data_IF_345514139779
#
_entry.id   IF_345514139779
#
_cell.length_a   1.000
_cell.length_b   1.000
_cell.length_c   1.000
_cell.angle_alpha   90.00
_cell.angle_beta   90.00
_cell.angle_gamma   90.00
#
_symmetry.space_group_name_H-M   'P 1'
#
loop_
_entity.id
_entity.type
_entity.pdbx_description
1 polymer ?
#
# COMPACT_ATOMS: atom_id res chain seq x y z
N UNK A 1 48.30 -2.72 56.01
CA UNK A 1 47.21 -2.95 57.71
C UNK A 1 46.54 -1.64 57.57
N UNK A 2 45.61 -1.79 58.26
CA UNK A 2 44.11 -0.61 57.80
C UNK A 2 43.01 -0.73 57.22
N UNK A 3 42.12 -1.45 57.32
CA UNK A 3 40.93 -1.23 57.33
C UNK A 3 40.24 0.13 57.44
N UNK A 4 39.35 1.02 56.66
CA UNK A 4 37.82 0.75 57.30
C UNK A 4 37.37 1.51 56.17
N UNK A 5 35.92 1.41 55.74
CA UNK A 5 34.56 1.76 55.98
C UNK A 5 34.38 2.89 54.82
N UNK A 6 33.43 2.94 54.11
CA UNK A 6 32.37 3.31 53.34
C UNK A 6 31.48 3.32 54.47
N UNK A 7 30.95 5.02 54.69
CA UNK A 7 29.27 4.63 55.07
C UNK A 7 28.94 6.14 54.39
N UNK A 8 27.51 6.30 54.19
CA UNK A 8 26.36 6.75 53.94
C UNK A 8 26.30 8.10 54.77
N UNK A 9 26.05 9.48 53.99
CA UNK A 9 25.20 9.94 53.95
C UNK A 9 24.11 10.36 52.93
N UNK A 10 22.84 10.15 52.97
CA UNK A 10 21.87 10.49 53.96
C UNK A 10 21.68 12.17 53.09
N UNK A 11 20.31 12.15 52.40
CA UNK A 11 18.97 13.33 52.26
C UNK A 11 19.54 14.84 52.67
N UNK A 12 19.19 15.42 51.91
CA UNK A 12 18.52 17.02 51.95
C UNK A 12 17.89 17.08 50.73
N UNK A 13 16.71 17.36 50.98
CA UNK A 13 15.38 17.10 49.88
C UNK A 13 14.35 18.39 50.84
N UNK A 14 15.08 19.75 50.56
CA UNK A 14 14.17 20.69 51.53
C UNK A 14 12.58 20.76 50.23
N UNK A 15 11.40 20.58 51.44
CA UNK A 15 10.14 20.55 51.40
C UNK A 15 9.44 21.71 50.84
N UNK A 16 9.10 22.24 49.69
CA UNK A 16 8.10 23.54 49.62
C UNK A 16 6.59 23.13 49.76
N UNK A 17 6.32 24.02 50.50
CA UNK A 17 4.72 23.87 50.97
C UNK A 17 4.18 24.70 49.84
N UNK A 18 3.20 23.81 49.37
CA UNK A 18 2.38 23.83 48.72
C UNK A 18 0.99 24.35 49.01
N UNK A 19 0.08 25.43 49.32
CA UNK A 19 -1.46 26.02 49.95
C UNK A 19 -1.64 25.04 49.48
N UNK A 20 -3.15 24.67 50.02
CA UNK A 20 -4.33 23.90 49.81
C UNK A 20 -5.26 24.23 48.92
N UNK A 21 -5.04 25.65 48.28
CA UNK A 21 -5.88 25.75 46.70
C UNK A 21 -6.03 25.34 45.70
N UNK A 22 -4.54 24.54 45.79
CA UNK A 22 -4.23 23.77 44.24
C UNK A 22 -4.86 22.54 44.31
N UNK A 23 -5.36 21.59 45.48
CA UNK A 23 -6.13 20.55 44.95
C UNK A 23 -7.67 20.59 44.59
N UNK A 24 -8.48 21.79 44.51
CA UNK A 24 -10.08 21.46 44.44
C UNK A 24 -9.95 21.68 42.71
N UNK A 25 -9.19 22.39 42.41
CA UNK A 25 -9.37 22.78 41.05
C UNK A 25 -8.41 21.54 40.02
N UNK A 26 -7.84 20.85 40.31
CA UNK A 26 -6.85 19.72 39.83
C UNK A 26 -8.15 18.55 40.09
N UNK A 27 -9.11 18.15 40.94
CA UNK A 27 -9.69 16.95 40.95
C UNK A 27 -11.05 17.42 39.98
N UNK A 28 -11.10 18.77 39.84
CA UNK A 28 -12.49 18.81 39.02
C UNK A 28 -12.43 18.69 37.64
N UNK A 29 -10.90 18.77 37.17
CA UNK A 29 -10.68 18.91 35.94
C UNK A 29 -10.01 17.23 35.45
N UNK A 30 -10.05 16.39 36.63
CA UNK A 30 -9.94 14.91 35.91
C UNK A 30 -10.98 13.95 36.18
N UNK A 31 -12.11 14.73 37.05
CA UNK A 31 -13.75 13.99 36.80
C UNK A 31 -14.20 14.37 35.82
N UNK A 32 -14.45 15.58 35.16
CA UNK A 32 -14.94 15.82 33.60
C UNK A 32 -13.66 14.97 32.56
N UNK A 33 -12.74 15.27 32.50
CA UNK A 33 -12.00 14.11 31.78
C UNK A 33 -12.03 12.67 31.06
N UNK A 34 -12.81 12.66 32.97
CA UNK A 34 -13.03 10.65 32.24
C UNK A 34 -14.59 10.64 32.23
N UNK A 35 -15.02 11.62 32.37
CA UNK A 35 -16.86 11.69 31.82
C UNK A 35 -17.03 11.36 30.63
N UNK A 36 -16.07 12.21 29.99
CA UNK A 36 -15.50 12.12 28.37
C UNK A 36 -15.11 11.16 27.70
N UNK A 37 -14.14 10.68 28.75
CA UNK A 37 -13.75 9.39 28.32
C UNK A 37 -14.62 7.83 28.41
N UNK A 38 -15.34 8.16 29.39
CA UNK A 38 -16.62 6.69 28.98
C UNK A 38 -18.13 7.10 28.65
N UNK A 39 -18.21 8.85 28.31
CA UNK A 39 -19.41 9.27 27.41
C UNK A 39 -18.94 9.56 25.77
N UNK A 40 -17.53 9.40 25.54
CA UNK A 40 -17.21 10.16 24.10
C UNK A 40 -16.83 8.26 23.94
N UNK A 41 -16.97 7.40 23.81
CA UNK A 41 -16.51 6.26 22.65
C UNK A 41 -17.86 6.58 21.97
N UNK A 42 -18.32 6.81 21.12
CA UNK A 42 -18.98 6.93 20.05
C UNK A 42 -18.24 5.19 19.20
N UNK A 43 -19.41 4.59 19.72
CA UNK A 43 -18.84 2.94 19.17
C UNK A 43 -18.94 3.23 17.91
N UNK A 44 -17.57 2.89 17.43
CA UNK A 44 -17.23 3.25 15.63
C UNK A 44 -17.91 1.93 15.40
N UNK A 45 -18.96 2.31 14.55
CA UNK A 45 -20.14 1.28 14.21
C UNK A 45 -19.09 0.68 13.69
N UNK A 46 -18.76 -0.84 13.98
CA UNK A 46 -18.26 -1.81 13.15
C UNK A 46 -19.01 -2.38 12.19
N UNK A 47 -18.04 -2.36 11.19
CA UNK A 47 -18.47 -1.80 9.52
C UNK A 47 -19.01 -2.82 9.42
N UNK A 48 -20.97 -2.38 8.98
CA UNK A 48 -21.43 -3.35 9.15
C UNK A 48 -21.07 -3.98 7.64
N UNK A 49 -21.44 -5.40 7.05
CA UNK A 49 -21.01 -6.15 6.13
C UNK A 49 -21.88 -5.48 4.74
N UNK A 50 -22.86 -4.54 5.50
CA UNK A 50 -23.72 -4.28 4.34
C UNK A 50 -22.78 -2.50 4.13
N UNK A 51 -21.51 -2.46 4.30
CA UNK A 51 -20.84 -1.09 3.86
C UNK A 51 -21.19 -1.34 2.14
N UNK A 52 -21.25 -0.54 1.36
CA UNK A 52 -21.33 -0.17 0.53
C UNK A 52 -20.17 -0.29 -0.51
N UNK A 53 -19.91 0.71 0.46
CA UNK A 53 -17.79 0.65 -0.08
C UNK A 53 -17.03 -0.48 -0.01
N UNK A 54 -17.34 -1.94 0.91
CA UNK A 54 -16.52 -2.75 1.19
C UNK A 54 -17.46 -3.60 0.52
N UNK A 55 -18.77 -3.63 -0.49
CA UNK A 55 -18.96 -4.24 -0.94
C UNK A 55 -18.68 -4.19 -2.55
N UNK A 56 -18.45 -2.58 -3.16
CA UNK A 56 -17.30 -2.26 -4.04
C UNK A 56 -16.31 -2.80 -4.48
N UNK A 57 -15.53 -3.01 -3.20
CA UNK A 57 -14.00 -3.31 -3.00
C UNK A 57 -14.17 -5.07 -2.67
N UNK A 58 -14.85 -5.71 -2.41
CA UNK A 58 -15.34 -6.88 -2.87
C UNK A 58 -15.23 -7.59 -4.13
N UNK A 59 -15.95 -6.75 -4.64
CA UNK A 59 -15.92 -7.56 -6.19
C UNK A 59 -14.57 -6.85 -7.17
N UNK A 60 -13.29 -6.06 -6.40
CA UNK A 60 -12.43 -5.65 -6.99
C UNK A 60 -11.12 -6.55 -6.79
N UNK A 61 -10.67 -7.09 -7.95
CA UNK A 61 -9.09 -7.92 -7.69
C UNK A 61 -7.86 -7.01 -8.58
N UNK A 62 -6.97 -7.66 -8.47
CA UNK A 62 -5.85 -7.10 -9.23
C UNK A 62 -6.20 -7.72 -10.85
N UNK A 63 -6.47 -8.72 -10.99
CA UNK A 63 -6.90 -9.26 -12.13
C UNK A 63 -8.04 -8.49 -12.81
N UNK A 64 -9.21 -8.03 -12.37
CA UNK A 64 -10.52 -7.65 -12.77
C UNK A 64 -9.95 -5.90 -13.03
N UNK A 65 -8.77 -5.49 -12.70
CA UNK A 65 -8.28 -4.18 -13.10
C UNK A 65 -8.57 -4.20 -14.95
N UNK A 66 -8.92 -3.10 -15.05
CA UNK A 66 -8.48 -3.13 -16.90
C UNK A 66 -7.12 -2.35 -17.17
N UNK A 67 -6.66 -2.94 -18.25
CA UNK A 67 -5.50 -3.26 -18.50
C UNK A 67 -4.90 -1.46 -19.29
N UNK A 68 -3.95 -1.44 -18.90
CA UNK A 68 -3.05 0.12 -19.55
C UNK A 68 -3.65 0.55 -21.01
N UNK A 69 -4.09 1.24 -21.40
CA UNK A 69 -4.26 1.71 -22.37
C UNK A 69 -3.41 2.49 -23.15
N UNK A 70 -2.53 3.11 -22.57
CA UNK A 70 -1.19 3.49 -22.76
C UNK A 70 -0.18 2.65 -22.18
N UNK A 71 1.40 2.93 -23.07
CA UNK A 71 2.30 2.25 -22.33
C UNK A 71 2.88 3.33 -20.95
N UNK A 72 3.25 2.65 -20.45
CA UNK A 72 3.86 3.33 -19.13
C UNK A 72 5.36 3.00 -18.93
N UNK A 73 6.36 3.72 -18.36
CA UNK A 73 7.80 3.43 -18.48
C UNK A 73 8.40 4.03 -17.01
N UNK A 74 8.79 3.72 -16.37
CA UNK A 74 9.87 4.74 -15.25
C UNK A 74 11.21 3.66 -15.11
N UNK A 75 12.00 4.34 -14.98
CA UNK A 75 13.50 4.10 -14.49
C UNK A 75 13.53 3.85 -12.61
N UNK A 76 13.86 2.87 -12.11
CA UNK A 76 14.19 2.95 -11.16
C UNK A 76 15.98 3.35 -10.73
N UNK A 77 16.18 4.51 -9.81
CA UNK A 77 17.50 4.67 -9.51
C UNK A 77 18.32 3.62 -8.92
N UNK A 78 19.44 3.25 -9.70
CA UNK A 78 20.18 2.69 -8.66
C UNK A 78 20.74 2.31 -7.62
N UNK A 79 20.81 3.54 -6.90
CA UNK A 79 20.66 3.49 -5.25
C UNK A 79 19.21 2.70 -4.55
N UNK A 80 18.40 2.65 -5.34
CA UNK A 80 17.08 1.97 -4.87
C UNK A 80 16.73 0.69 -5.57
N UNK A 81 17.90 0.29 -6.91
CA UNK A 81 17.25 -0.93 -7.55
C UNK A 81 17.56 -2.35 -6.70
N UNK A 82 18.32 -2.30 -5.72
CA UNK A 82 18.55 -3.28 -4.93
C UNK A 82 17.53 -3.02 -3.79
N UNK A 83 17.03 -2.34 -3.25
CA UNK A 83 15.01 -2.24 -3.05
C UNK A 83 14.42 -2.77 -3.62
N UNK A 84 14.45 -3.09 -4.60
CA UNK A 84 13.28 -3.13 -5.33
C UNK A 84 13.86 -5.02 -6.38
N UNK A 85 14.28 -5.64 -5.61
CA UNK A 85 14.75 -6.49 -6.09
C UNK A 85 15.71 -7.06 -6.88
N UNK A 86 16.75 -5.78 -7.21
CA UNK A 86 17.32 -5.33 -8.46
C UNK A 86 16.35 -4.84 -10.20
N UNK A 87 15.86 -4.44 -9.66
CA UNK A 87 14.76 -3.72 -10.75
C UNK A 87 15.25 -2.88 -11.14
N UNK A 88 15.55 -2.77 -12.56
CA UNK A 88 15.95 -1.20 -12.99
C UNK A 88 15.48 -0.32 -13.68
N UNK A 89 13.92 -0.68 -14.15
CA UNK A 89 13.13 -0.38 -14.70
C UNK A 89 11.28 -0.79 -14.73
N UNK A 90 10.07 -0.14 -14.17
CA UNK A 90 9.05 -0.34 -14.34
C UNK A 90 8.58 -0.58 -15.74
N UNK A 91 7.85 -1.29 -16.41
CA UNK A 91 7.04 -1.24 -17.69
C UNK A 91 6.11 -1.89 -17.96
N UNK A 92 5.28 -1.52 -18.26
CA UNK A 92 4.26 -1.73 -18.77
C UNK A 92 3.48 -1.50 -20.03
N UNK A 93 3.83 -2.35 -21.10
CA UNK A 93 2.94 -1.87 -22.46
C UNK A 93 1.61 -1.94 -22.80
N UNK A 94 0.97 -1.04 -23.77
CA UNK A 94 -0.08 -0.61 -23.72
C UNK A 94 -1.18 -1.67 -23.70
N UNK A 95 -2.27 -1.97 -23.62
CA UNK A 95 -3.00 -3.04 -23.41
C UNK A 95 -2.26 -4.70 -22.19
N UNK A 96 -1.58 -4.49 -21.22
CA UNK A 96 -1.06 -5.16 -20.49
C UNK A 96 -1.98 -4.62 -19.00
N UNK A 97 -2.90 -5.61 -18.58
CA UNK A 97 -3.01 -5.74 -17.08
C UNK A 97 -1.81 -5.16 -16.12
N UNK A 98 -2.29 -4.93 -15.05
CA UNK A 98 -1.49 -4.57 -14.09
C UNK A 98 -0.85 -6.37 -13.23
N UNK A 99 -1.66 -7.35 -13.57
CA UNK A 99 -1.19 -8.39 -12.85
C UNK A 99 -0.45 -8.78 -13.56
N UNK A 100 0.04 -8.49 -14.80
CA UNK A 100 1.06 -9.12 -15.64
C UNK A 100 2.24 -8.09 -16.33
N UNK A 101 2.57 -7.00 -15.35
CA UNK A 101 2.97 -5.87 -15.44
C UNK A 101 3.97 -4.90 -14.15
N UNK A 102 2.65 -4.71 -13.66
CA UNK A 102 3.13 -4.34 -12.35
C UNK A 102 3.83 -5.31 -11.35
N UNK A 103 5.19 -4.58 -10.67
CA UNK A 103 6.00 -5.29 -10.28
C UNK A 103 5.05 -5.63 -8.45
N UNK A 104 5.12 -6.68 -7.92
CA UNK A 104 4.62 -7.05 -6.35
C UNK A 104 5.10 -5.85 -5.67
N UNK A 105 6.30 -5.08 -5.70
CA UNK A 105 6.81 -3.86 -4.91
C UNK A 105 5.98 -3.09 -4.82
N UNK A 106 5.12 -2.52 -5.92
CA UNK A 106 4.05 -1.66 -5.29
C UNK A 106 2.57 -1.98 -4.85
N UNK A 107 2.31 -3.29 -5.82
CA UNK A 107 1.11 -3.68 -5.07
C UNK A 107 1.22 -3.69 -3.36
N UNK A 108 2.61 -4.43 -2.74
CA UNK A 108 2.79 -4.42 -1.28
C UNK A 108 2.49 -3.55 -0.66
N UNK A 109 3.11 -2.23 -1.27
CA UNK A 109 3.03 -0.75 -0.65
C UNK A 109 1.19 -0.86 -0.47
N UNK A 110 0.23 -0.96 -1.43
CA UNK A 110 -1.30 -0.27 -1.42
C UNK A 110 -1.69 -1.47 -0.72
N UNK A 111 -1.37 -2.89 -0.91
CA UNK A 111 -2.51 -3.84 -0.39
C UNK A 111 -1.85 -4.41 0.98
N UNK A 112 -0.28 -4.47 0.99
CA UNK A 112 -0.15 -5.33 2.28
C UNK A 112 0.23 -6.89 1.58
N UNK A 113 0.38 -7.10 0.45
CA UNK A 113 0.52 -8.42 -0.28
C UNK A 113 1.47 -9.42 0.39
N UNK A 114 2.46 -8.83 0.71
CA UNK A 114 3.70 -9.10 1.33
C UNK A 114 3.50 -10.01 2.31
N UNK A 115 2.30 -9.94 3.19
CA UNK A 115 2.31 -10.43 4.21
C UNK A 115 1.28 -12.11 4.06
N UNK A 116 0.81 -12.09 3.15
CA UNK A 116 0.23 -13.23 2.71
C UNK A 116 1.27 -14.61 2.83
N UNK A 117 0.97 -16.02 2.74
CA UNK A 117 1.67 -16.65 2.85
C UNK A 117 0.77 -17.50 1.73
N UNK A 118 1.15 -18.68 1.20
CA UNK A 118 0.58 -19.16 0.31
C UNK A 118 -0.39 -20.16 0.44
N UNK A 119 -0.96 -20.21 2.15
CA UNK A 119 -2.21 -20.37 3.04
C UNK A 119 -3.07 -19.69 2.83
N UNK A 120 -2.12 -18.73 3.30
CA UNK A 120 -3.73 -17.48 3.48
C UNK A 120 -4.26 -16.72 2.37
N UNK A 121 -3.49 -16.85 1.33
CA UNK A 121 -4.04 -16.22 -0.23
C UNK A 121 -4.53 -17.39 -0.72
N UNK A 122 -4.26 -18.77 -0.70
CA UNK A 122 -5.42 -19.26 -1.04
C UNK A 122 -7.01 -19.60 -0.44
N UNK A 123 -7.07 -19.16 1.28
CA UNK A 123 -8.16 -18.89 1.45
C UNK A 123 -8.37 -17.35 1.63
N UNK A 124 -8.01 -16.20 1.05
CA UNK A 124 -8.44 -15.25 1.03
C UNK A 124 -8.89 -15.28 -0.61
N UNK A 125 -8.50 -15.93 -1.25
CA UNK A 125 -9.21 -16.07 -3.19
C UNK A 125 -10.37 -17.09 -3.00
N UNK A 126 -10.51 -17.92 -1.68
CA UNK A 126 -11.83 -18.31 -1.57
C UNK A 126 -11.72 -20.17 -2.25
N UNK A 127 -10.31 -20.43 -2.56
CA UNK A 127 -9.45 -21.55 -2.68
C UNK A 127 -9.67 -22.66 -1.61
N UNK A 128 -9.59 -23.49 -2.03
CA UNK A 128 -9.07 -24.72 -1.17
C UNK A 128 -7.48 -24.64 0.10
N UNK A 129 -7.55 -25.28 1.33
CA UNK A 129 -6.74 -25.12 1.90
C UNK A 129 -5.36 -25.75 0.88
N UNK A 130 -4.10 -25.46 1.31
CA UNK A 130 -3.26 -26.71 1.10
C UNK A 130 -3.30 -27.52 1.63
N UNK A 131 -2.97 -28.45 1.36
CA UNK A 131 -2.94 -30.37 2.19
C UNK A 131 -1.33 -30.42 2.41
N UNK A 132 -0.53 -30.27 1.56
CA UNK A 132 0.89 -30.23 1.65
C UNK A 132 0.61 -31.85 0.15
N UNK A 133 -0.11 -32.55 -0.39
CA UNK A 133 -0.10 -32.92 -1.64
C UNK A 133 0.47 -32.12 -2.65
N UNK A 134 0.12 -31.00 -3.06
CA UNK A 134 0.42 -30.41 -3.97
C UNK A 134 2.16 -30.22 -4.04
N UNK A 135 2.34 -29.94 -5.32
CA UNK A 135 3.46 -29.63 -5.88
C UNK A 135 3.90 -28.47 -5.58
N UNK A 136 5.14 -28.38 -5.19
CA UNK A 136 6.08 -26.29 -5.63
C UNK A 136 5.46 -25.80 -6.53
N UNK A 137 5.11 -26.58 -7.79
CA UNK A 137 5.19 -26.06 -9.04
C UNK A 137 4.22 -25.50 -8.98
N UNK A 138 2.96 -26.27 -8.26
CA UNK A 138 1.87 -25.73 -8.18
C UNK A 138 1.66 -24.52 -7.11
N UNK A 139 1.52 -25.30 -5.63
CA UNK A 139 1.76 -24.27 -4.78
C UNK A 139 2.45 -22.96 -4.59
N UNK A 140 3.38 -22.51 -4.88
CA UNK A 140 4.70 -22.00 -5.04
C UNK A 140 5.73 -21.33 -6.41
N UNK A 141 5.02 -21.64 -7.47
CA UNK A 141 5.73 -21.98 -8.86
C UNK A 141 6.75 -20.68 -8.89
N UNK A 142 6.63 -19.12 -8.30
CA UNK A 142 7.37 -18.57 -7.76
C UNK A 142 8.82 -18.39 -7.29
N UNK A 143 9.27 -19.55 -6.20
CA UNK A 143 10.23 -20.07 -6.23
C UNK A 143 11.24 -20.21 -7.31
N UNK A 144 10.86 -20.75 -8.67
CA UNK A 144 11.33 -21.26 -9.18
C UNK A 144 11.94 -19.56 -10.12
N UNK A 145 12.14 -18.97 -9.60
CA UNK A 145 12.21 -17.07 -9.88
C UNK A 145 12.79 -16.41 -9.36
N UNK A 146 13.43 -16.76 -8.22
CA UNK A 146 14.12 -16.08 -6.97
C UNK A 146 15.45 -16.84 -7.09
N UNK A 147 16.66 -16.67 -6.44
CA UNK A 147 17.55 -16.77 -6.36
C UNK A 147 18.05 -18.34 -5.09
N UNK A 148 18.55 -19.03 -5.50
CA UNK A 148 18.43 -20.14 -4.33
C UNK A 148 19.17 -19.27 -2.95
N UNK A 149 19.66 -18.57 -2.87
CA UNK A 149 20.07 -17.46 -1.56
C UNK A 149 18.71 -16.76 -1.08
N UNK A 150 18.02 -16.26 -1.83
CA UNK A 150 16.97 -15.75 -1.53
C UNK A 150 15.95 -16.67 -1.12
N UNK A 151 15.25 -18.01 -1.55
CA UNK A 151 14.73 -18.96 -1.34
C UNK A 151 15.15 -19.38 0.07
N UNK A 152 16.44 -19.40 0.22
CA UNK A 152 16.83 -20.01 1.51
C UNK A 152 16.83 -18.96 2.66
N UNK A 153 17.17 -17.55 2.52
CA UNK A 153 16.79 -16.46 3.92
C UNK A 153 15.42 -16.85 3.83
N UNK A 154 14.22 -16.84 3.09
CA UNK A 154 13.41 -16.56 3.16
C UNK A 154 12.23 -18.02 3.94
N UNK A 155 12.82 -18.79 3.52
CA UNK A 155 13.18 -20.54 4.36
C UNK A 155 13.86 -21.41 4.07
N UNK A 156 14.31 -21.15 5.14
CA UNK A 156 15.86 -22.05 4.93
C UNK A 156 15.32 -23.76 5.17
N UNK A 157 14.41 -24.19 5.25
CA UNK A 157 13.46 -25.23 5.42
C UNK A 157 13.72 -25.89 3.92
N UNK A 158 13.85 -24.88 3.07
CA UNK A 158 14.09 -25.50 1.70
C UNK A 158 15.42 -26.05 1.07
N UNK A 159 16.14 -26.26 2.70
CA UNK A 159 17.52 -26.94 1.89
C UNK A 159 17.13 -27.91 1.72
N UNK A 160 16.41 -28.61 3.00
CA UNK A 160 15.90 -30.21 2.51
C UNK A 160 15.11 -30.80 1.27
N UNK A 161 15.27 -29.76 -0.02
CA UNK A 161 15.03 -30.14 -1.25
C UNK A 161 16.31 -29.75 -2.21
N UNK A 162 17.27 -29.29 -1.59
CA UNK A 162 18.19 -29.44 -2.50
C UNK A 162 18.75 -30.84 -3.30
N UNK A 163 19.26 -30.91 -4.10
CA UNK A 163 20.12 -32.13 -4.19
C UNK A 163 21.53 -32.19 -3.61
N UNK A 164 21.71 -33.49 -2.70
CA UNK A 164 23.24 -33.35 -2.82
C UNK A 164 24.21 -32.79 -2.98
N UNK A 165 24.45 -32.78 -4.71
CA UNK A 165 25.50 -31.78 -4.66
C UNK A 165 25.13 -30.62 -5.72
N UNK A 166 24.47 -29.84 -4.38
CA UNK A 166 24.40 -28.31 -4.31
C UNK A 166 25.11 -27.99 -2.89
N UNK A 167 25.29 -28.97 -2.18
CA UNK A 167 26.03 -28.32 -1.20
C UNK A 167 27.94 -29.10 -1.39
N UNK A 168 29.14 -28.04 -0.08
CA UNK A 168 30.33 -28.64 -0.49
C UNK A 168 30.77 -28.29 1.21
N UNK A 169 31.68 -28.92 1.30
CA UNK A 169 32.56 -28.84 2.42
C UNK A 169 32.81 -27.03 2.69
N UNK A 170 32.27 -26.84 3.90
CA UNK A 170 32.50 -24.82 4.11
C UNK A 170 32.34 -24.25 4.89
N UNK A 171 31.62 -24.88 6.48
CA UNK A 171 31.44 -24.19 7.30
C UNK A 171 32.74 -24.42 8.50
N UNK A 172 32.71 -22.91 8.87
CA UNK A 172 33.79 -23.06 10.31
C UNK A 172 33.20 -24.19 11.24
N UNK A 173 33.98 -24.95 11.46
CA UNK A 173 33.79 -26.56 12.22
C UNK A 173 33.52 -28.18 10.94
N UNK A 174 33.50 -27.83 10.02
CA UNK A 174 34.20 -28.57 8.71
C UNK A 174 32.44 -29.30 7.99
N UNK A 175 31.54 -28.58 8.33
CA UNK A 175 29.81 -28.89 7.80
C UNK A 175 29.65 -28.66 6.58
N UNK A 176 28.78 -29.26 5.78
CA UNK A 176 28.49 -28.83 4.45
C UNK A 176 27.47 -27.37 4.44
N UNK A 177 28.46 -26.69 3.07
CA UNK A 177 27.35 -25.28 2.93
C UNK A 177 27.02 -25.14 1.30
N UNK A 178 25.82 -24.97 1.00
CA UNK A 178 24.78 -24.47 -0.26
C UNK A 178 26.46 -23.68 -0.97
N UNK A 179 27.05 -24.82 -2.12
CA UNK A 179 27.45 -24.24 -2.96
C UNK A 179 27.65 -22.65 -3.56
N UNK A 180 28.89 -21.96 -3.04
CA UNK A 180 28.59 -20.01 -3.80
C UNK A 180 28.28 -19.56 -5.03
N UNK A 181 28.63 -20.62 -5.36
CA UNK A 181 28.69 -20.84 -7.31
C UNK A 181 26.94 -21.02 -7.39
N UNK A 182 26.01 -21.57 -6.64
CA UNK A 182 24.49 -21.48 -6.71
C UNK A 182 23.30 -20.45 -6.12
N UNK A 183 24.20 -19.82 -5.10
CA UNK A 183 23.58 -18.86 -4.92
C UNK A 183 22.89 -18.10 -5.48
N UNK A 184 23.19 -17.39 -6.67
CA UNK A 184 22.83 -16.79 -7.22
C UNK A 184 21.56 -17.18 -8.29
N UNK A 185 21.76 -18.56 -8.70
CA UNK A 185 21.05 -19.58 -9.52
C UNK A 185 19.36 -19.21 -9.50
N UNK A 186 18.67 -19.61 -10.16
CA UNK A 186 17.18 -19.47 -9.94
C UNK A 186 16.99 -20.82 -8.94
N UNK A 187 16.56 -21.15 -8.14
CA UNK A 187 16.07 -22.04 -7.61
C UNK A 187 15.64 -23.29 -8.16
N UNK A 188 14.50 -22.73 -9.18
CA UNK A 188 14.25 -23.64 -10.36
C UNK A 188 14.89 -24.66 -10.98
N UNK A 189 16.23 -24.12 -11.40
CA UNK A 189 17.06 -24.35 -12.04
C UNK A 189 18.23 -25.28 -11.50
N UNK A 190 17.81 -25.62 -9.70
CA UNK A 190 18.48 -26.36 -9.03
C UNK A 190 17.60 -27.85 -8.78
N UNK A 191 16.25 -27.02 -8.62
CA UNK A 191 15.37 -28.14 -7.96
C UNK A 191 14.41 -28.44 -9.11
N UNK A 192 13.68 -29.51 -9.40
CA UNK A 192 12.31 -29.76 -10.47
C UNK A 192 11.28 -29.63 -9.19
N UNK A 193 10.73 -28.29 -9.51
CA UNK A 193 9.57 -28.20 -8.31
C UNK A 193 8.46 -28.78 -8.49
N UNK A 194 8.13 -29.46 -9.35
CA UNK A 194 7.01 -30.52 -10.03
C UNK A 194 7.25 -32.29 -9.58
N UNK A 195 8.44 -32.54 -9.15
CA UNK A 195 8.71 -33.43 -8.44
C UNK A 195 8.66 -33.48 -7.05
N UNK A 196 8.59 -32.58 -6.67
CA UNK A 196 8.85 -32.03 -4.70
C UNK A 196 7.29 -31.67 -4.36
N UNK A 197 6.68 -32.33 -3.58
CA UNK A 197 5.68 -32.32 -2.68
C UNK A 197 6.18 -31.34 -1.33
N UNK A 198 4.83 -30.35 -1.97
CA UNK A 198 4.66 -29.11 -0.37
C UNK A 198 5.06 -29.54 1.10
N UNK A 199 4.58 -31.14 0.94
CA UNK A 199 4.90 -31.44 2.65
C UNK A 199 6.66 -32.02 2.75
N UNK A 200 6.88 -31.87 2.00
CA UNK A 200 8.72 -31.69 2.11
C UNK A 200 9.24 -30.48 3.09
N UNK A 201 8.33 -29.98 2.60
CA UNK A 201 8.64 -28.45 3.43
C UNK A 201 7.09 -27.91 3.80
N UNK A 202 6.86 -28.16 4.92
CA UNK A 202 5.54 -27.72 5.00
C UNK A 202 5.52 -26.63 5.66
N UNK A 203 6.37 -25.57 6.48
CA UNK A 203 7.00 -24.31 6.49
C UNK A 203 6.37 -23.44 5.64
N UNK A 204 6.70 -24.49 4.58
CA UNK A 204 6.40 -23.18 2.99
C UNK A 204 5.18 -22.59 3.10
N UNK A 205 4.33 -23.40 3.64
CA UNK A 205 2.91 -23.25 3.38
C UNK A 205 2.44 -22.24 4.12
N UNK A 206 3.17 -21.38 4.82
CA UNK A 206 2.78 -20.63 6.45
C UNK A 206 4.07 -19.58 6.51
N UNK A 207 4.90 -19.39 4.94
CA UNK A 207 5.68 -18.53 5.28
C UNK A 207 5.34 -17.11 4.56
N UNK A 208 5.07 -15.95 5.20
CA UNK A 208 5.25 -14.60 4.12
C UNK A 208 5.91 -14.80 2.99
N UNK A 209 5.38 -14.03 1.77
CA UNK A 209 6.12 -13.75 1.15
C UNK A 209 6.82 -12.70 0.63
N UNK A 210 6.59 -11.82 1.93
CA UNK A 210 7.84 -10.50 2.23
C UNK A 210 9.08 -11.29 2.91
N UNK A 211 9.19 -12.33 2.93
CA UNK A 211 10.60 -13.25 3.47
C UNK A 211 11.36 -13.60 2.48
N UNK A 212 10.68 -13.64 1.06
CA UNK A 212 11.73 -14.02 0.20
C UNK A 212 11.97 -13.05 -0.93
N UNK A 213 13.28 -12.48 -0.27
CA UNK A 213 13.77 -11.82 -1.49
C UNK A 213 13.82 -11.71 -2.85
N UNK A 214 13.79 -10.44 -3.63
CA UNK A 214 13.76 -10.88 -5.02
C UNK A 214 12.27 -11.05 -5.29
N UNK A 215 11.06 -11.52 -4.49
CA UNK A 215 9.72 -11.96 -4.82
C UNK A 215 9.09 -10.30 -5.65
N UNK A 216 9.34 -9.22 -4.94
CA UNK A 216 9.11 -7.91 -5.53
C UNK A 216 9.15 -7.60 -6.47
N UNK A 217 9.97 -7.90 -7.42
CA UNK A 217 10.38 -7.74 -8.99
C UNK A 217 9.57 -8.66 -9.96
N UNK A 218 8.64 -9.79 -9.10
CA UNK A 218 7.94 -10.58 -10.21
C UNK A 218 6.20 -10.00 -10.06
N UNK A 219 5.22 -10.34 -11.13
CA UNK A 219 3.80 -9.94 -11.08
C UNK A 219 2.77 -11.06 -10.48
N UNK A 220 1.82 -10.25 -9.94
CA UNK A 220 0.69 -11.15 -9.30
C UNK A 220 0.05 -12.65 -10.34
N UNK A 221 0.44 -12.20 -11.64
CA UNK A 221 0.02 -13.62 -12.22
C UNK A 221 1.07 -14.92 -12.63
N UNK A 222 2.22 -14.27 -11.69
CA UNK A 222 3.40 -15.17 -11.30
C UNK A 222 3.13 -16.19 -9.97
N UNK A 223 1.96 -15.39 -9.02
CA UNK A 223 1.92 -15.60 -7.37
C UNK A 223 0.51 -16.62 -7.74
N UNK A 224 0.37 -17.67 -7.01
CA UNK A 224 -0.87 -18.03 -7.05
C UNK A 224 -1.96 -17.38 -6.31
N UNK A 225 -3.39 -17.14 -6.58
CA UNK A 225 -3.98 -16.85 -5.78
C UNK A 225 -3.84 -15.08 -5.41
N UNK A 226 -2.82 -14.83 -5.60
CA UNK A 226 -2.58 -13.13 -4.71
C UNK A 226 -3.56 -12.09 -5.87
N UNK A 227 -3.67 -12.46 -7.18
CA UNK A 227 -3.96 -11.73 -8.75
C UNK A 227 -5.71 -12.06 -8.33
N UNK A 228 -6.31 -12.79 -7.37
CA UNK A 228 -7.75 -13.27 -7.67
C UNK A 228 -8.12 -12.96 -5.82
N UNK A 229 -7.24 -12.25 -5.04
CA UNK A 229 -7.87 -11.66 -3.57
C UNK A 229 -8.39 -10.26 -3.94
N UNK A 230 -9.85 -10.46 -3.68
CA UNK A 230 -10.95 -9.25 -3.45
C UNK A 230 -9.48 -7.81 -2.88
N UNK A 231 -10.21 -6.34 -3.16
CA UNK A 231 -9.34 -5.66 -2.49
C UNK A 231 -9.88 -5.50 -1.07
N UNK A 232 -11.28 -5.78 -0.61
CA UNK A 232 -12.05 -5.95 0.95
C UNK A 232 -10.89 -6.95 1.90
N UNK A 233 -10.28 -7.81 1.20
CA UNK A 233 -9.94 -8.44 1.76
C UNK A 233 -7.79 -8.73 2.23
N UNK A 234 -7.68 -7.44 1.16
CA UNK A 234 -5.89 -6.88 1.33
C UNK A 234 -5.24 -6.24 2.57
N UNK A 235 -4.37 -7.03 3.02
CA UNK A 235 -4.16 -6.51 4.73
C UNK A 235 -4.35 -5.27 4.48
N UNK A 236 -3.35 -3.93 4.04
CA UNK A 236 -3.01 -3.07 3.55
C UNK A 236 -4.78 -2.18 3.73
N UNK A 237 -5.79 -2.72 3.80
CA UNK A 237 -7.09 -2.16 2.99
C UNK A 237 -7.87 -2.18 4.45
N UNK A 238 -7.93 -1.15 4.87
CA UNK A 238 -9.10 -0.76 6.28
C UNK A 238 -9.93 0.57 5.61
N UNK A 239 -11.54 -0.06 5.91
CA UNK A 239 -12.33 0.75 5.41
C UNK A 239 -12.52 1.59 6.58
N UNK A 240 -12.23 3.22 6.99
CA UNK A 240 -12.22 3.73 8.19
C UNK A 240 -14.10 3.96 8.37
N UNK A 241 -14.19 4.28 9.28
CA UNK A 241 -15.66 4.70 9.80
C UNK A 241 -15.75 6.39 9.16
N UNK A 242 -16.78 6.82 8.14
CA UNK A 242 -16.78 7.79 7.61
C UNK A 242 -16.47 8.04 6.22
N UNK A 243 -16.34 7.06 5.78
CA UNK A 243 -15.56 6.79 4.27
C UNK A 243 -16.92 6.98 3.18
N UNK A 244 -16.49 7.98 1.99
CA UNK A 244 -17.96 8.62 1.35
C UNK A 244 -18.22 7.67 0.30
N UNK A 245 -18.96 7.37 -0.14
CA UNK A 245 -19.70 7.39 -1.66
C UNK A 245 -20.00 8.93 -2.38
N UNK A 246 -19.22 8.99 -3.53
CA UNK A 246 -19.38 10.08 -4.02
C UNK A 246 -19.71 9.87 -5.25
N UNK A 247 -20.92 10.75 -6.09
CA UNK A 247 -21.19 10.79 -7.63
C UNK A 247 -20.58 11.99 -8.09
N UNK A 248 -20.41 11.48 -9.32
CA UNK A 248 -20.00 12.68 -10.48
C UNK A 248 -21.25 13.62 -10.51
N UNK A 249 -21.38 15.00 -10.21
CA UNK A 249 -22.25 15.89 -10.21
C UNK A 249 -22.21 16.62 -11.51
N UNK A 250 -21.16 17.58 -12.16
CA UNK A 250 -20.68 18.63 -13.18
C UNK A 250 -18.96 17.78 -13.60
N UNK A 251 -19.03 17.99 -15.28
CA UNK A 251 -17.96 17.45 -15.47
C UNK A 251 -17.83 18.86 -16.30
N UNK A 252 -16.54 19.70 -15.75
CA UNK A 252 -16.14 20.93 -16.46
C UNK A 252 -14.35 20.49 -17.16
N UNK A 253 -13.88 21.07 -18.28
CA UNK A 253 -13.21 21.29 -18.88
C UNK A 253 -12.05 22.66 -19.46
N UNK A 254 -11.05 23.06 -19.36
CA UNK A 254 -10.71 24.00 -19.82
C UNK A 254 -10.65 25.32 -18.78
N UNK A 255 -11.09 25.18 -17.50
CA UNK A 255 -11.24 26.06 -16.30
C UNK A 255 -9.81 26.87 -16.18
N UNK A 256 -10.18 27.68 -15.54
CA UNK A 256 -9.15 28.38 -14.74
C UNK A 256 -9.06 28.74 -13.88
N UNK A 257 -8.13 29.23 -12.73
CA UNK A 257 -7.91 29.45 -11.20
C UNK A 257 -8.71 28.49 -10.28
N UNK A 258 -8.80 27.44 -10.69
CA UNK A 258 -9.41 26.46 -9.95
C UNK A 258 -8.52 26.60 -8.40
N UNK A 259 -9.54 26.62 -7.27
CA UNK A 259 -8.76 26.45 -6.13
C UNK A 259 -9.19 26.75 -5.15
N UNK A 260 -10.86 26.93 -5.34
CA UNK A 260 -11.68 26.79 -4.30
C UNK A 260 -12.73 25.39 -4.64
N UNK A 261 -12.91 24.66 -3.40
CA UNK A 261 -13.43 23.27 -2.95
C UNK A 261 -12.39 22.13 -3.72
N UNK A 262 -11.33 22.58 -3.67
CA UNK A 262 -10.47 21.32 -4.55
C UNK A 262 -10.18 20.30 -3.03
N UNK A 263 -10.19 18.84 -3.74
CA UNK A 263 -9.81 17.71 -2.68
C UNK A 263 -9.04 16.91 -3.29
N UNK A 264 -8.17 17.26 -4.52
CA UNK A 264 -7.25 15.95 -5.33
C UNK A 264 -5.95 17.10 -4.74
N UNK A 265 -4.56 16.28 -4.76
CA UNK A 265 -3.25 16.80 -4.26
C UNK A 265 -2.40 15.94 -4.38
N UNK A 266 -1.61 15.95 -3.61
CA UNK A 266 -0.33 14.47 -3.03
C UNK A 266 -0.23 15.10 -1.17
N UNK A 267 0.64 13.99 -1.09
CA UNK A 267 1.02 14.23 0.19
C UNK A 267 1.99 14.86 0.56
N UNK A 268 2.59 15.93 -0.49
CA UNK A 268 3.63 17.39 0.00
C UNK A 268 2.47 18.44 -0.77
N UNK A 269 1.85 18.48 -1.52
CA UNK A 269 0.41 19.62 -1.70
C UNK A 269 -0.65 19.17 -1.60
N UNK A 270 -1.09 18.93 -1.12
CA UNK A 270 -2.47 18.76 -0.66
C UNK A 270 -3.48 19.90 -1.10
N UNK A 271 -4.46 19.45 -1.58
CA UNK A 271 -5.75 20.60 -2.15
C UNK A 271 -5.50 21.83 -3.13
N UNK A 272 -4.14 20.78 -4.52
CA UNK A 272 -3.55 21.86 -5.33
C UNK A 272 -4.46 22.34 -6.06
N UNK A 273 -4.06 23.85 -6.18
CA UNK A 273 -4.97 24.58 -7.14
C UNK A 273 -4.16 24.53 -8.42
N UNK A 274 -4.82 24.89 -9.26
CA UNK A 274 -4.98 24.37 -10.91
C UNK A 274 -5.72 26.23 -11.61
N UNK A 275 -4.29 26.43 -12.41
CA UNK A 275 -4.07 28.46 -12.86
C UNK A 275 -4.80 28.39 -14.00
N UNK A 276 -4.59 27.18 -15.38
CA UNK A 276 -5.23 27.19 -16.46
C UNK A 276 -5.23 26.04 -16.96
N UNK A 277 -6.20 25.81 -17.55
CA UNK A 277 -6.79 24.69 -18.70
C UNK A 277 -6.73 23.11 -17.92
N UNK A 278 -7.74 23.72 -16.89
CA UNK A 278 -7.57 22.72 -15.94
C UNK A 278 -9.18 22.18 -16.23
N UNK A 279 -9.17 20.63 -16.26
CA UNK A 279 -9.99 19.70 -16.48
C UNK A 279 -10.51 19.21 -15.07
N UNK A 280 -12.02 18.74 -14.73
CA UNK A 280 -12.40 18.14 -13.31
C UNK A 280 -13.52 17.83 -13.37
N UNK A 281 -13.70 17.13 -12.23
CA UNK A 281 -15.25 16.83 -11.78
C UNK A 281 -15.74 17.33 -10.84
N UNK A 282 -17.15 18.08 -10.50
CA UNK A 282 -17.52 17.86 -9.34
C UNK A 282 -18.42 17.05 -8.52
N UNK A 283 -18.12 16.77 -7.18
CA UNK A 283 -18.65 15.60 -6.53
C UNK A 283 -19.73 15.97 -5.72
N UNK A 284 -20.65 15.01 -5.80
CA UNK A 284 -21.46 15.02 -4.66
C UNK A 284 -21.84 13.85 -3.89
N UNK A 285 -21.70 13.90 -2.30
CA UNK A 285 -22.29 12.87 -1.48
C UNK A 285 -22.92 12.10 -1.30
N UNK A 286 -23.06 10.87 -1.77
CA UNK A 286 -24.13 9.88 -1.92
C UNK A 286 -24.06 8.95 -0.42
N UNK A 287 -23.18 8.84 0.11
CA UNK A 287 -23.41 8.71 1.67
C UNK A 287 -21.74 9.20 2.02
N UNK A 288 -21.97 9.76 3.47
CA UNK A 288 -21.12 10.33 4.14
C UNK A 288 -20.30 11.22 3.91
N UNK A 289 -19.93 12.38 4.61
CA UNK A 289 -19.19 13.52 4.47
C UNK A 289 -20.30 14.71 3.29
N UNK A 290 -21.22 15.24 3.92
CA UNK A 290 -21.79 15.99 3.45
C UNK A 290 -21.26 17.07 3.00
N UNK A 291 -20.38 17.86 3.64
CA UNK A 291 -19.35 18.88 3.20
C UNK A 291 -18.56 18.98 1.65
N UNK A 292 -18.81 18.04 1.51
CA UNK A 292 -18.06 17.45 0.30
C UNK A 292 -18.86 17.66 -1.35
N UNK A 293 -20.12 18.66 -0.89
CA UNK A 293 -20.73 18.33 -1.79
C UNK A 293 -20.15 19.95 -2.62
N UNK A 294 -19.95 19.54 -4.11
CA UNK A 294 -19.04 20.81 -4.81
C UNK A 294 -17.78 20.54 -4.89
N UNK A 295 -17.08 19.26 -4.20
CA UNK A 295 -15.89 19.23 -4.36
C UNK A 295 -15.29 19.16 -5.34
N UNK A 296 -14.13 19.52 -5.81
CA UNK A 296 -13.69 19.07 -7.04
C UNK A 296 -12.39 18.48 -7.52
N UNK A 297 -12.29 17.24 -7.71
CA UNK A 297 -11.54 16.52 -8.47
C UNK A 297 -10.99 16.89 -9.58
N UNK A 298 -9.78 17.83 -9.41
CA UNK A 298 -9.07 18.03 -10.46
C UNK A 298 -7.81 17.19 -11.65
N UNK A 299 -8.40 16.59 -12.41
CA UNK A 299 -7.46 16.19 -13.63
C UNK A 299 -6.29 15.74 -13.24
N UNK A 300 -5.50 14.15 -12.96
CA UNK A 300 -4.12 14.04 -12.90
C UNK A 300 -3.87 14.33 -14.36
N UNK A 301 -4.61 14.61 -15.37
CA UNK A 301 -4.21 14.87 -17.18
C UNK A 301 -4.05 16.26 -17.07
N UNK A 302 -4.68 17.63 -16.32
CA UNK A 302 -4.38 18.95 -16.21
C UNK A 302 -3.31 18.89 -15.03
N UNK A 303 -3.18 18.47 -14.18
CA UNK A 303 -2.07 19.14 -12.93
C UNK A 303 -1.47 17.78 -12.44
N UNK A 304 0.03 17.62 -12.76
CA UNK A 304 1.02 16.98 -11.74
C UNK A 304 1.52 18.19 -10.58
N UNK A 305 1.94 17.42 -9.62
CA UNK A 305 1.82 17.87 -8.14
C UNK A 305 3.54 17.36 -7.68
N UNK A 306 4.05 17.86 -7.00
CA UNK A 306 5.14 16.93 -5.93
C UNK A 306 4.77 16.02 -5.14
N UNK A 307 5.71 15.05 -5.59
CA UNK A 307 5.39 13.48 -4.66
C UNK A 307 6.34 13.01 -4.47
N UNK A 308 6.41 11.27 -4.02
CA UNK A 308 7.11 10.82 -3.18
C UNK A 308 8.08 11.05 -1.83
N UNK A 309 8.79 10.48 -1.10
CA UNK A 309 9.08 10.99 0.28
C UNK A 309 10.97 10.47 0.14
N UNK A 310 11.67 10.73 0.95
CA UNK A 310 13.57 10.86 0.95
C UNK A 310 13.86 10.28 -0.22
N UNK A 311 14.55 8.91 -0.37
CA UNK A 311 15.83 8.60 -1.64
C UNK A 311 15.00 8.27 -2.78
N UNK A 312 13.84 7.56 -3.04
CA UNK A 312 12.88 7.59 -3.87
C UNK A 312 12.33 8.69 -4.38
N UNK A 313 11.99 9.87 -3.91
CA UNK A 313 11.05 11.18 -4.67
C UNK A 313 11.81 11.57 -5.56
N UNK A 314 12.45 11.47 -6.20
CA UNK A 314 12.80 11.60 -7.51
C UNK A 314 12.58 11.01 -8.64
N UNK A 315 12.04 9.71 -8.43
CA UNK A 315 11.64 8.72 -9.15
C UNK A 315 10.51 9.69 -10.45
N UNK A 316 10.45 9.74 -11.56
CA UNK A 316 9.57 10.17 -12.08
C UNK A 316 9.76 11.58 -12.10
N UNK A 317 10.82 12.09 -12.00
CA UNK A 317 10.98 13.93 -11.87
C UNK A 317 10.38 14.22 -10.76
N UNK A 318 9.86 13.19 -9.41
CA UNK A 318 9.50 13.33 -8.00
C UNK A 318 7.90 14.25 -8.07
N UNK A 319 7.19 13.79 -9.82
CA UNK A 319 6.02 14.18 -10.00
C UNK A 319 5.03 12.91 -9.89
N UNK A 320 3.65 13.40 -9.66
CA UNK A 320 2.81 12.76 -9.95
C UNK A 320 1.41 13.29 -10.18
N UNK A 321 0.34 12.60 -11.33
CA UNK A 321 -0.93 12.79 -11.25
C UNK A 321 -1.13 13.91 -10.00
N UNK A 322 -2.35 14.85 -9.84
CA UNK A 322 -2.74 15.00 -8.53
C UNK A 322 -4.42 14.01 -8.53
N UNK A 323 -4.22 14.19 -7.21
CA UNK A 323 -5.60 12.80 -6.83
C UNK A 323 -5.63 13.12 -5.24
N UNK A 324 -6.53 12.11 -4.97
CA UNK A 324 -6.71 11.56 -3.50
C UNK A 324 -6.20 10.46 -3.05
N UNK A 325 -5.20 10.61 -2.11
CA UNK A 325 -4.16 9.12 -1.19
C UNK A 325 -5.50 8.83 -0.17
N UNK A 326 -4.81 7.36 -0.82
CA UNK A 326 -6.02 6.21 0.31
C UNK A 326 -5.03 5.51 0.34
N UNK A 327 -4.57 4.66 1.99
CA UNK A 327 -3.99 3.20 1.94
C UNK A 327 -2.51 3.23 1.27
N UNK A 328 -2.22 3.95 0.71
CA UNK A 328 -0.51 3.59 -0.35
C UNK A 328 -1.20 3.31 -1.53
N UNK A 329 -2.35 3.91 -1.92
CA UNK A 329 -2.50 3.74 -3.54
C UNK A 329 -3.30 5.53 -3.60
N UNK A 330 -3.90 5.52 -4.79
CA UNK A 330 -4.15 6.81 -5.33
C UNK A 330 -5.09 7.15 -6.49
N UNK A 331 -6.23 7.58 -5.81
CA UNK A 331 -7.73 7.77 -6.80
C UNK A 331 -7.28 9.20 -7.52
N UNK A 332 -7.15 8.77 -9.04
CA UNK A 332 -6.53 9.35 -9.71
C UNK A 332 -7.78 10.37 -10.93
N UNK A 333 -8.55 11.19 -11.32
CA UNK A 333 -9.59 11.46 -12.65
C UNK A 333 -8.62 11.79 -13.63
N UNK A 334 -8.96 10.72 -14.63
CA UNK A 334 -8.56 11.45 -16.10
C UNK A 334 -9.68 11.08 -17.42
N UNK A 335 -9.17 11.32 -18.60
CA UNK A 335 -9.49 11.15 -19.97
C UNK A 335 -11.50 11.85 -19.24
N UNK A 336 -11.36 13.33 -18.91
CA UNK A 336 -12.30 14.40 -18.54
C UNK A 336 -12.61 14.80 -19.83
N UNK A 337 -14.38 14.57 -19.81
CA UNK A 337 -14.86 15.00 -20.85
C UNK A 337 -16.36 15.27 -20.73
N UNK A 338 -16.02 16.90 -21.15
CA UNK A 338 -17.26 17.36 -20.72
C UNK A 338 -18.29 17.18 -21.67
N UNK A 339 -18.22 17.32 -22.92
CA UNK A 339 -19.23 16.95 -24.04
C UNK A 339 -20.03 15.57 -23.86
N UNK A 340 -18.79 15.01 -23.34
CA UNK A 340 -19.87 13.05 -22.92
C UNK A 340 -20.47 12.87 -21.68
N UNK A 341 -20.23 13.87 -20.83
CA UNK A 341 -20.63 14.19 -19.02
C UNK A 341 -19.58 12.76 -18.98
N UNK A 342 -18.28 12.40 -19.15
CA UNK A 342 -17.45 11.48 -19.06
C UNK A 342 -15.81 11.93 -18.41
N UNK A 343 -15.47 11.25 -17.08
CA UNK A 343 -14.42 10.94 -16.75
C UNK A 343 -13.90 9.29 -16.60
N UNK A 344 -12.57 9.48 -16.14
CA UNK A 344 -11.70 7.88 -15.78
C UNK A 344 -11.90 7.63 -14.19
N UNK A 345 -11.81 7.39 -13.15
CA UNK A 345 -10.87 7.21 -12.06
C UNK A 345 -9.98 6.10 -12.12
N UNK A 346 -8.74 6.38 -12.48
CA UNK A 346 -7.67 5.01 -12.25
C UNK A 346 -6.88 5.09 -10.85
N UNK A 347 -6.27 3.54 -10.16
CA UNK A 347 -5.54 3.67 -9.25
C UNK A 347 -4.68 3.39 -9.90
N UNK A 348 -3.42 4.57 -8.84
CA UNK A 348 -2.09 4.67 -8.92
C UNK A 348 -1.55 4.33 -8.20
N UNK A 349 -0.45 3.58 -8.06
CA UNK A 349 0.80 3.05 -7.09
C UNK A 349 1.68 3.92 -7.25
N UNK A 350 2.38 3.94 -5.90
CA UNK A 350 3.54 4.03 -5.84
C UNK A 350 4.42 2.59 -4.63
N UNK A 351 5.67 2.65 -4.69
CA UNK A 351 6.11 1.89 -3.54
C UNK A 351 7.33 2.12 -2.71
N UNK A 352 6.86 1.68 -2.01
CA UNK A 352 7.65 2.61 -0.20
C UNK A 352 8.54 1.28 -0.21
N UNK A 353 10.09 1.83 0.89
CA UNK A 353 10.67 1.25 1.64
C UNK A 353 10.96 1.92 2.65
N UNK A 354 11.52 0.99 3.41
CA UNK A 354 11.29 1.90 5.01
C UNK A 354 13.35 1.56 5.90
N UNK A 355 14.39 0.75 5.11
CA UNK A 355 15.04 1.12 5.84
C UNK A 355 15.71 2.21 6.23
N UNK A 356 15.78 2.45 7.06
CA UNK A 356 16.69 3.64 7.28
C UNK A 356 15.36 5.00 7.78
N UNK A 357 14.33 4.85 7.21
CA UNK A 357 12.84 5.83 7.10
C UNK A 357 12.10 5.28 5.74
N UNK A 358 11.43 6.38 5.83
CA UNK A 358 10.17 5.79 4.61
C UNK A 358 10.63 6.73 3.77
N UNK A 359 10.92 5.81 2.63
CA UNK A 359 11.17 6.40 0.72
C UNK A 359 10.64 5.65 0.17
N UNK A 360 9.84 6.95 -0.80
CA UNK A 360 8.76 6.23 -1.37
C UNK A 360 8.63 6.62 -2.74
N UNK A 361 8.27 6.25 -3.89
CA UNK A 361 8.43 7.04 -5.01
C UNK A 361 6.34 7.48 -4.97
N UNK A 362 6.95 8.67 -6.03
CA UNK A 362 5.39 9.29 -6.30
C UNK A 362 4.39 7.90 -6.63
N UNK A 363 3.21 8.46 -7.04
CA UNK A 363 1.96 7.66 -7.41
C UNK A 363 2.15 7.84 -9.12
N UNK A 364 3.09 7.23 -9.83
CA UNK A 364 3.14 7.73 -11.04
C UNK A 364 2.95 6.47 -12.08
N UNK A 365 2.64 4.85 -11.40
CA UNK A 365 1.80 4.35 -12.80
C UNK A 365 0.57 4.09 -12.08
N UNK A 366 -0.47 4.35 -13.23
CA UNK A 366 -2.06 4.37 -12.79
C UNK A 366 -3.08 3.19 -13.56
N UNK A 367 -3.29 2.76 -13.58
CA UNK A 367 -4.58 1.72 -14.25
C UNK A 367 -6.02 2.23 -14.10
N UNK A 368 -6.97 2.25 -15.30
CA UNK A 368 -8.37 2.49 -15.02
C UNK A 368 -9.05 1.42 -14.31
N UNK A 369 -9.89 2.08 -13.49
CA UNK A 369 -10.57 1.31 -12.06
C UNK A 369 -12.11 1.66 -12.74
N UNK A 370 -12.90 2.77 -12.98
CA UNK A 370 -13.94 3.16 -13.12
C UNK A 370 -14.18 4.14 -14.24
N UNK A 371 -14.91 3.66 -15.34
CA UNK A 371 -15.45 5.00 -15.87
C UNK A 371 -16.95 5.09 -15.62
N UNK A 372 -16.58 6.99 -15.82
CA UNK A 372 -18.05 7.60 -14.68
C UNK A 372 -18.22 8.04 -15.84
N UNK A 373 -19.51 8.19 -16.07
CA UNK A 373 -21.21 8.72 -17.10
C UNK A 373 -22.00 9.28 -15.96
N UNK A 374 -22.77 9.95 -16.63
CA UNK A 374 -24.19 10.06 -16.34
C UNK A 374 -25.19 9.12 -15.38
N UNK A 375 -24.91 8.00 -16.24
CA UNK A 375 -25.71 7.03 -15.91
C UNK A 375 -25.01 6.10 -15.09
N UNK A 376 -23.71 5.95 -14.42
CA UNK A 376 -22.60 5.57 -13.99
C UNK A 376 -21.97 6.76 -13.05
N UNK A 377 -21.96 7.15 -12.18
CA UNK A 377 -21.71 8.49 -11.66
C UNK A 377 -21.40 8.08 -10.61
N UNK A 378 -21.81 7.24 -9.59
CA UNK A 378 -21.11 6.62 -8.60
C UNK A 378 -19.55 6.04 -8.14
N UNK A 379 -18.76 6.40 -7.33
CA UNK A 379 -17.70 5.89 -6.78
C UNK A 379 -17.19 5.84 -5.31
N UNK A 380 -16.62 4.83 -5.19
CA UNK A 380 -16.31 4.70 -3.31
C UNK A 380 -15.09 5.80 -3.14
N UNK A 381 -15.20 6.68 -2.48
CA UNK A 381 -14.28 7.35 -2.26
C UNK A 381 -14.11 6.60 -0.28
N UNK A 382 -12.75 6.05 -0.52
CA UNK A 382 -11.80 6.14 0.61
C UNK A 382 -10.71 7.55 0.98
N UNK A 383 -11.08 8.17 1.84
CA UNK A 383 -9.99 8.90 2.44
C UNK A 383 -10.35 9.21 3.77
N UNK A 384 -9.24 9.41 4.66
CA UNK A 384 -9.02 9.77 5.90
C UNK A 384 -8.95 11.22 6.40
N UNK A 385 -9.01 12.15 5.03
CA UNK A 385 -8.19 12.80 5.45
C UNK A 385 -9.41 13.61 4.11
N UNK A 386 -10.04 14.04 4.15
CA UNK A 386 -11.22 14.68 2.83
C UNK A 386 -10.98 16.07 3.17
N UNK A 387 -9.77 16.66 3.06
CA UNK A 387 -10.21 18.03 2.90
C UNK A 387 -10.57 19.19 2.22
N UNK A 388 -10.91 19.63 1.72
CA UNK A 388 -11.62 20.43 0.86
C UNK A 388 -10.78 22.29 1.15
N UNK A 389 -10.20 22.97 0.07
CA UNK A 389 -9.75 24.58 0.37
C UNK A 389 -10.88 25.27 0.32
N UNK A 390 -11.63 26.10 1.32
CA UNK A 390 -12.59 26.83 0.91
C UNK A 390 -12.02 28.21 1.24
N UNK A 391 -11.99 29.17 0.26
CA UNK A 391 -12.05 30.63 -0.34
C UNK A 391 -13.44 31.08 0.55
N UNK A 392 -13.26 31.65 1.51
CA UNK A 392 -14.15 32.65 1.85
C UNK A 392 -13.80 34.43 1.44
N UNK A 393 -14.36 34.79 0.85
CA UNK A 393 -14.73 36.37 0.41
C UNK A 393 -15.17 37.12 0.95
N UNK A 394 -14.15 37.71 1.81
CA UNK A 394 -14.85 38.52 3.16
C UNK A 394 -15.52 39.69 1.88
N UNK A 395 -16.72 39.98 1.94
CA UNK A 395 -17.03 41.40 1.70
C UNK A 395 -16.71 42.27 2.37
N UNK A 396 -16.18 43.39 1.43
CA UNK A 396 -15.36 44.64 2.38
C UNK A 396 -16.46 45.72 2.48
#
# INVERSE_FOLDING_TARGET
MRKAKFNSLANTVRTAKFKATAKFTYFSITTLAIIFYLAGVAKAETPSNNNPIRATFSQLTVNSMAASPTGMSAAIPPQAQAMFGGLTKVTCRAGQAPSTCLPLGFLNTAFGIGKFTPQTAASAAGKPALTGSETLATATPWLGKITVKDALAGNPSLAAVLPQSAFVSGGSGGGSVVNPNLQNTPFGSVVNLKSIQLKRVPSLANTPLNNFAGIQKLTTSQIPNIGNIAFANMPSITIPAGAAVLKMDVVRTQERNVRHMVMSGSEQQPNASCQTNCDYIETHPAIGMPYLKGARIISGDSLQVRGGKGLLAWVNGGKEPTGIHFAGLKFVVRNVNAKQGTATVNLNFRSCFYAFGEHCTPFFIGFPLWQLSERRNSFPLITTDASVVRMIRLQK
#
